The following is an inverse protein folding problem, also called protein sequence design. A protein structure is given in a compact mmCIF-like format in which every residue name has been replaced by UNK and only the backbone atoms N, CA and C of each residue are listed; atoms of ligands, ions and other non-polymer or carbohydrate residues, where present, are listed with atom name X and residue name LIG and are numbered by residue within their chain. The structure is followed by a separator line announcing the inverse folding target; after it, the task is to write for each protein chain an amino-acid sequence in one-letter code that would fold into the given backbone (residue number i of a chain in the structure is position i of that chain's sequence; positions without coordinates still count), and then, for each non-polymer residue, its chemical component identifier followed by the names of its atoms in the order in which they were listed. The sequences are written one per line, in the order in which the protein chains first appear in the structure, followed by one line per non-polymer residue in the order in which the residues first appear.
data_IF_026807605763
#
_entry.id   IF_026807605763
#
_cell.length_a   1.000
_cell.length_b   1.000
_cell.length_c   1.000
_cell.angle_alpha   90.00
_cell.angle_beta   90.00
_cell.angle_gamma   90.00
#
_symmetry.space_group_name_H-M   'P 1'
#
loop_
_entity.id
_entity.type
_entity.pdbx_description
1 polymer ?
#
# COMPACT_ATOMS: atom_id res chain seq x y z
N UNK A 1 5.31 3.75 -27.48
CA UNK A 1 4.83 2.08 -28.04
C UNK A 1 4.23 2.24 -29.47
N UNK A 2 5.03 2.01 -30.81
CA UNK A 2 3.97 1.94 -31.99
C UNK A 2 3.31 0.58 -32.32
N UNK A 3 2.44 0.46 -32.83
CA UNK A 3 1.48 -0.14 -33.17
C UNK A 3 1.96 -1.74 -34.23
N UNK A 4 3.62 -1.29 -35.48
CA UNK A 4 3.93 -2.22 -35.83
C UNK A 4 4.27 -3.59 -34.55
N UNK A 5 4.77 -2.80 -33.34
CA UNK A 5 5.26 -3.54 -32.17
C UNK A 5 4.22 -4.59 -31.47
N UNK A 6 2.83 -3.75 -31.00
CA UNK A 6 2.12 -4.61 -30.41
C UNK A 6 1.51 -5.32 -30.87
N UNK A 7 1.39 -5.35 -32.59
CA UNK A 7 1.35 -6.99 -33.44
C UNK A 7 1.85 -7.82 -33.11
N UNK A 8 3.19 -7.87 -32.36
CA UNK A 8 4.17 -9.17 -32.56
C UNK A 8 3.88 -9.46 -31.00
N UNK A 9 3.04 -8.77 -29.83
CA UNK A 9 2.98 -9.55 -28.62
C UNK A 9 1.58 -10.20 -28.64
N UNK A 10 2.05 -11.63 -27.89
CA UNK A 10 0.72 -12.75 -28.01
C UNK A 10 -0.36 -12.24 -27.11
N UNK A 11 0.12 -11.79 -25.63
CA UNK A 11 -0.78 -11.44 -24.76
C UNK A 11 -0.44 -9.87 -24.50
N UNK A 12 -1.45 -9.13 -24.35
CA UNK A 12 -1.26 -7.95 -23.25
C UNK A 12 -2.01 -7.91 -21.80
N UNK A 13 -1.28 -7.94 -21.01
CA UNK A 13 -2.06 -8.13 -19.38
C UNK A 13 -1.79 -6.63 -19.05
N UNK A 14 -3.28 -6.17 -18.51
CA UNK A 14 -3.54 -5.21 -17.90
C UNK A 14 -3.17 -5.16 -16.35
N UNK A 15 -2.42 -4.02 -15.91
CA UNK A 15 -2.68 -3.95 -14.63
C UNK A 15 -3.40 -2.38 -14.15
N UNK A 16 -4.74 -2.43 -13.84
CA UNK A 16 -5.56 -1.37 -13.53
C UNK A 16 -5.40 -0.74 -12.51
N UNK A 17 -5.38 0.43 -12.31
CA UNK A 17 -5.78 0.67 -10.70
C UNK A 17 -6.25 0.04 -9.29
N UNK A 18 -5.62 -0.17 -8.43
CA UNK A 18 -6.00 -1.12 -7.78
C UNK A 18 -7.56 -0.45 -7.21
N UNK A 19 -8.37 -1.16 -6.94
CA UNK A 19 -10.20 -0.49 -6.65
C UNK A 19 -10.08 -0.35 -5.14
N UNK A 20 -11.08 -0.10 -4.50
CA UNK A 20 -10.65 -0.01 -3.08
C UNK A 20 -10.67 -1.46 -2.24
N UNK A 21 -11.23 -2.26 -2.82
CA UNK A 21 -11.27 -3.53 -1.87
C UNK A 21 -10.15 -4.26 -1.84
N UNK A 22 -9.05 -4.07 -3.80
CA UNK A 22 -7.92 -4.25 -3.99
C UNK A 22 -7.03 -3.32 -2.79
N UNK A 23 -6.77 -2.70 -2.79
CA UNK A 23 -5.94 -1.57 -1.89
C UNK A 23 -5.89 -1.95 -0.46
N UNK A 24 -7.58 -2.28 0.00
CA UNK A 24 -7.90 -2.56 1.37
C UNK A 24 -6.84 -4.35 1.58
N UNK A 25 -6.97 -4.88 0.60
CA UNK A 25 -6.18 -6.33 0.77
C UNK A 25 -5.00 -5.58 0.35
N UNK A 26 -4.36 -4.98 -0.51
CA UNK A 26 -2.94 -4.84 -0.28
C UNK A 26 -2.43 -4.49 1.01
N UNK A 27 -3.07 -3.51 1.46
CA UNK A 27 -3.01 -2.83 3.21
C UNK A 27 -2.62 -3.96 3.55
N UNK A 28 -3.53 -5.03 4.34
CA UNK A 28 -3.38 -5.91 5.47
C UNK A 28 -2.33 -6.86 4.98
N UNK A 29 -1.94 -7.34 3.76
CA UNK A 29 -0.39 -7.92 3.07
C UNK A 29 0.64 -7.35 2.82
N UNK A 30 0.61 -6.57 3.08
CA UNK A 30 1.87 -5.63 2.88
C UNK A 30 3.15 -5.47 4.24
N UNK A 31 2.32 -5.53 5.25
CA UNK A 31 3.11 -5.62 7.05
C UNK A 31 3.20 -6.83 7.13
N UNK A 32 4.49 -7.60 6.88
CA UNK A 32 5.03 -8.56 7.65
C UNK A 32 3.83 -9.10 8.96
N UNK A 33 3.45 -10.49 9.17
CA UNK A 33 2.77 -10.95 10.22
C UNK A 33 3.62 -11.09 11.38
N UNK A 34 4.66 -10.48 11.62
CA UNK A 34 5.34 -10.04 12.96
C UNK A 34 5.24 -8.58 13.55
N UNK A 35 5.69 -7.76 12.20
CA UNK A 35 5.30 -6.25 12.80
C UNK A 35 4.18 -5.87 13.72
N UNK A 36 4.62 -5.63 14.84
CA UNK A 36 3.89 -4.97 16.06
C UNK A 36 2.58 -3.66 15.34
N UNK A 37 1.69 -4.36 15.42
CA UNK A 37 0.61 -3.07 14.93
C UNK A 37 -0.48 -2.65 16.37
N UNK A 38 -0.83 -1.37 16.26
CA UNK A 38 -2.07 -0.97 16.79
C UNK A 38 -2.98 -1.21 16.24
N UNK A 39 -4.15 -1.55 17.01
CA UNK A 39 -5.62 -2.02 16.32
C UNK A 39 -6.46 -0.80 16.40
N UNK A 40 -5.50 0.37 16.18
CA UNK A 40 -6.60 2.04 15.79
C UNK A 40 -5.82 1.80 14.39
N UNK A 41 -5.28 0.84 13.90
CA UNK A 41 -4.87 1.20 12.04
C UNK A 41 -6.37 0.57 11.28
N UNK A 42 -7.04 2.12 10.42
CA UNK A 42 -7.69 1.91 10.11
C UNK A 42 -7.64 1.24 8.61
N UNK A 43 -7.59 0.11 8.19
CA UNK A 43 -7.42 -0.54 6.79
C UNK A 43 -8.40 0.14 5.65
N UNK A 44 -9.90 0.07 6.08
CA UNK A 44 -10.99 0.16 5.68
C UNK A 44 -10.88 1.84 5.03
N UNK A 45 -11.08 2.76 6.33
CA UNK A 45 -10.60 4.27 6.25
C UNK A 45 -9.69 4.57 5.17
N UNK A 46 -8.06 3.72 5.02
CA UNK A 46 -7.01 4.19 4.26
C UNK A 46 -7.61 3.66 2.83
N UNK A 47 -7.75 2.75 2.92
CA UNK A 47 -8.47 2.30 1.43
C UNK A 47 -9.67 3.22 0.50
N UNK A 48 -10.23 3.61 1.43
CA UNK A 48 -10.81 4.96 0.62
C UNK A 48 -10.76 5.67 0.61
N UNK A 49 -9.42 6.58 1.37
CA UNK A 49 -9.53 8.02 1.35
C UNK A 49 -8.19 8.43 0.57
N UNK A 50 -7.39 6.89 0.06
CA UNK A 50 -6.04 7.06 -0.13
C UNK A 50 -6.18 5.98 -1.64
N UNK A 51 -6.36 6.97 -2.88
CA UNK A 51 -6.40 6.50 -4.31
C UNK A 51 -4.65 6.55 -4.76
N UNK A 52 -4.10 5.18 -4.22
CA UNK A 52 -2.76 5.02 -4.68
C UNK A 52 -2.61 3.86 -5.12
N UNK A 53 -1.62 3.28 -5.83
CA UNK A 53 -0.51 1.84 -6.30
C UNK A 53 -0.39 1.33 -4.90
N UNK A 54 0.14 -0.02 -5.44
CA UNK A 54 0.49 -0.73 -4.29
C UNK A 54 1.80 -0.39 -4.13
N UNK A 55 2.78 -0.10 -5.10
CA UNK A 55 3.44 0.42 -4.57
C UNK A 55 3.85 1.67 -3.54
N UNK A 56 3.02 2.65 -3.81
CA UNK A 56 2.83 3.68 -2.70
C UNK A 56 2.50 3.24 -1.24
N UNK A 57 1.39 2.27 -1.50
CA UNK A 57 0.93 1.57 0.24
C UNK A 57 2.56 0.82 0.88
N UNK A 58 3.09 0.31 -0.20
CA UNK A 58 4.18 -0.34 0.42
C UNK A 58 5.32 1.06 0.84
N UNK A 59 5.90 1.70 0.64
CA UNK A 59 6.65 2.98 0.61
C UNK A 59 5.67 3.79 1.76
N UNK A 60 4.30 3.35 2.33
CA UNK A 60 4.14 4.24 3.32
C UNK A 60 4.32 3.70 4.40
N UNK A 61 3.93 2.18 4.18
CA UNK A 61 3.86 0.83 5.36
C UNK A 61 5.45 1.15 5.93
N UNK A 62 6.49 1.16 4.68
CA UNK A 62 8.39 1.09 5.58
C UNK A 62 8.33 2.19 6.16
N UNK A 63 7.92 3.59 5.82
CA UNK A 63 8.38 4.82 6.23
C UNK A 63 7.25 4.90 7.41
N UNK A 64 6.53 4.01 7.92
CA UNK A 64 5.22 4.10 8.85
C UNK A 64 6.15 3.32 10.29
N UNK A 65 7.26 1.84 9.70
CA UNK A 65 7.44 1.44 10.20
C UNK A 65 9.05 2.25 10.99
N UNK A 66 9.43 2.76 10.26
CA UNK A 66 10.17 3.94 10.25
C UNK A 66 10.23 5.02 11.35
N UNK A 67 8.88 5.14 11.30
CA UNK A 67 8.83 6.45 12.45
C UNK A 67 8.54 5.83 13.56
N UNK A 68 7.27 4.22 13.47
CA UNK A 68 7.29 3.68 14.86
C UNK A 68 8.61 3.08 15.70
N UNK A 69 9.65 2.61 14.59
CA UNK A 69 10.75 2.47 15.27
C UNK A 69 11.28 3.20 16.57
N UNK A 70 11.58 4.69 16.86
CA UNK A 70 11.55 5.38 17.46
C UNK A 70 11.13 5.56 18.98
N UNK A 71 9.53 5.02 18.93
CA UNK A 71 8.69 5.19 20.53
C UNK A 71 7.55 4.18 19.87
N UNK A 72 6.85 3.33 20.62
CA UNK A 72 7.13 2.65 21.13
C UNK A 72 7.48 1.06 20.46
N UNK A 73 7.82 1.31 19.37
CA UNK A 73 7.99 0.01 18.39
C UNK A 73 7.14 -0.69 18.24
N UNK A 74 5.83 0.03 18.07
CA UNK A 74 4.70 -0.18 17.07
C UNK A 74 3.72 0.58 16.20
N UNK A 75 3.51 0.09 15.11
CA UNK A 75 2.93 1.13 14.19
C UNK A 75 1.70 1.16 14.88
N UNK A 76 0.85 2.82 14.16
CA UNK A 76 -0.15 2.79 14.77
C UNK A 76 -0.70 3.68 13.73
N UNK A 77 -1.79 3.99 13.87
CA UNK A 77 -2.39 4.92 12.70
C UNK A 77 -2.33 6.11 12.56
N UNK A 78 -1.63 6.80 13.40
CA UNK A 78 -0.19 8.17 13.31
C UNK A 78 0.60 7.96 12.69
N UNK A 79 1.04 6.72 12.66
CA UNK A 79 2.40 6.70 11.70
C UNK A 79 2.58 6.43 9.96
N UNK A 80 0.72 5.67 10.07
CA UNK A 80 0.43 5.37 8.94
C UNK A 80 0.20 6.75 7.90
N UNK A 81 -0.96 8.02 8.83
CA UNK A 81 -1.18 9.08 7.96
C UNK A 81 -0.03 10.03 8.29
N UNK A 82 0.97 10.04 9.07
CA UNK A 82 2.15 10.90 8.76
C UNK A 82 3.05 10.39 7.39
N UNK A 83 3.42 8.94 7.39
CA UNK A 83 3.89 8.57 6.30
C UNK A 83 3.16 8.91 4.90
N UNK A 84 1.99 9.33 4.99
CA UNK A 84 1.09 9.21 3.67
C UNK A 84 0.89 10.89 3.27
N UNK A 85 1.41 11.32 3.48
CA UNK A 85 1.60 12.72 3.42
C UNK A 85 2.76 12.89 2.37
#
# INVERSE_FOLDING_TARGET
MDDAFLRRLHFIVEFPFPNNTQRRRIWKQTFPRQTPMSEDIDFEFLSRRLKITGGNIKNIVLNAAFLAAANPGKVSMKHVIIAAK
#
